data_IF_102801312347
#
_entry.id   IF_102801312347
#
_cell.length_a   1.000
_cell.length_b   1.000
_cell.length_c   1.000
_cell.angle_alpha   90.00
_cell.angle_beta   90.00
_cell.angle_gamma   90.00
#
_symmetry.space_group_name_H-M   'P 1'
#
loop_
_entity.id
_entity.type
_entity.pdbx_description
1 polymer ?
#
# COMPACT_ATOMS: atom_id res chain seq x y z
N UNK A 1 -3.42 -18.96 -13.01
CA UNK A 1 -2.68 -17.51 -13.11
C UNK A 1 -3.58 -16.82 -12.51
N UNK A 2 -3.67 -16.19 -11.90
CA UNK A 2 -4.28 -15.21 -10.90
C UNK A 2 -4.53 -14.07 -11.18
N UNK A 3 -5.18 -13.19 -11.79
CA UNK A 3 -5.86 -12.08 -12.06
C UNK A 3 -6.00 -11.17 -10.48
N UNK A 4 -6.16 -9.54 -11.27
CA UNK A 4 -6.58 -8.70 -9.83
C UNK A 4 -8.00 -9.16 -9.62
N UNK A 5 -9.04 -9.33 -10.16
CA UNK A 5 -10.33 -9.72 -10.10
C UNK A 5 -10.39 -10.74 -9.00
N UNK A 6 -9.35 -11.99 -8.98
CA UNK A 6 -9.39 -12.83 -8.33
C UNK A 6 -9.20 -11.67 -6.86
N UNK A 7 -8.49 -10.88 -6.70
CA UNK A 7 -8.03 -9.99 -5.70
C UNK A 7 -8.50 -9.25 -5.01
N UNK A 8 -9.60 -8.51 -5.71
CA UNK A 8 -10.43 -7.26 -5.56
C UNK A 8 -10.99 -7.14 -4.41
N UNK A 9 -11.61 -8.34 -3.96
CA UNK A 9 -12.34 -8.43 -3.04
C UNK A 9 -11.88 -8.25 -1.63
N UNK A 10 -10.64 -8.79 -1.38
CA UNK A 10 -9.35 -8.60 -0.15
C UNK A 10 -9.12 -6.96 -0.63
N UNK A 11 -8.56 -6.71 -1.29
CA UNK A 11 -8.29 -5.22 -1.58
C UNK A 11 -9.17 -4.36 -1.53
N UNK A 12 -10.65 -4.01 -1.75
CA UNK A 12 -11.48 -3.38 -1.11
C UNK A 12 -12.07 -3.41 0.02
N UNK A 13 -11.73 -4.73 0.64
CA UNK A 13 -11.62 -5.01 2.58
C UNK A 13 -11.06 -4.11 3.44
N UNK A 14 -9.86 -4.08 2.64
CA UNK A 14 -8.65 -3.01 3.23
C UNK A 14 -8.20 -1.30 3.10
N UNK A 15 -9.14 -1.17 1.57
CA UNK A 15 -9.68 0.06 1.13
C UNK A 15 -10.43 0.69 1.71
N UNK A 16 -11.23 0.18 2.08
CA UNK A 16 -12.47 0.57 3.01
C UNK A 16 -12.31 0.88 4.98
N UNK A 17 -11.36 -0.51 5.59
CA UNK A 17 -11.12 -0.42 6.36
C UNK A 17 -9.72 1.43 6.55
N UNK A 18 -9.17 1.37 5.35
CA UNK A 18 -8.02 2.45 5.79
C UNK A 18 -8.85 4.09 5.60
N UNK A 19 -10.06 3.83 4.48
CA UNK A 19 -10.95 4.70 4.43
C UNK A 19 -10.43 5.34 3.46
N UNK A 20 -9.89 4.69 2.11
CA UNK A 20 -9.09 4.93 0.94
C UNK A 20 -9.88 4.71 -0.18
N UNK A 21 -9.40 5.18 -1.49
CA UNK A 21 -10.34 4.94 -2.74
C UNK A 21 -8.92 4.14 -3.37
N UNK A 22 -9.26 3.11 -4.33
CA UNK A 22 -9.03 2.18 -5.26
C UNK A 22 -8.66 2.77 -6.45
N UNK A 23 -7.85 2.63 -6.80
CA UNK A 23 -6.95 2.87 -8.23
C UNK A 23 -6.76 1.28 -8.49
N UNK A 24 -8.04 1.31 -9.86
CA UNK A 24 -7.37 -0.07 -10.78
C UNK A 24 -6.82 0.27 -12.27
N UNK A 25 -6.13 1.47 -12.26
CA UNK A 25 -5.32 1.82 -13.53
C UNK A 25 -4.27 2.43 -13.49
N UNK A 26 -3.13 2.48 -13.92
CA UNK A 26 -1.88 3.49 -13.95
C UNK A 26 -1.70 3.14 -15.75
N UNK A 27 -1.07 4.17 -16.20
CA UNK A 27 -0.76 5.11 -17.62
C UNK A 27 -1.22 3.92 -18.24
N UNK A 28 -2.84 3.82 -18.81
CA UNK A 28 -3.47 2.97 -19.26
C UNK A 28 -2.68 1.20 -18.83
N UNK A 29 -2.35 0.96 -18.08
CA UNK A 29 -2.44 -0.30 -17.69
C UNK A 29 -2.89 -0.64 -16.14
N UNK A 30 -3.61 -2.52 -16.11
CA UNK A 30 -3.99 -2.66 -15.16
C UNK A 30 -3.06 -2.55 -13.51
N UNK A 31 -3.58 -1.73 -12.90
CA UNK A 31 -2.96 -1.80 -11.53
C UNK A 31 -3.53 -1.59 -10.47
N UNK A 32 -3.02 -2.10 -9.23
CA UNK A 32 -4.26 -2.06 -7.81
C UNK A 32 -3.04 -1.05 -7.01
N UNK A 33 -3.36 0.26 -6.63
CA UNK A 33 -3.28 0.89 -5.93
C UNK A 33 -3.78 1.90 -5.11
N UNK A 34 -3.84 2.26 -3.63
CA UNK A 34 -4.82 3.20 -3.19
C UNK A 34 -3.78 3.90 -2.13
N UNK A 35 -4.22 5.51 -1.82
CA UNK A 35 -3.64 6.17 -0.76
C UNK A 35 -3.91 6.22 0.41
N UNK A 36 -3.12 6.15 1.62
CA UNK A 36 -3.42 6.49 3.04
C UNK A 36 -2.74 8.08 3.04
N UNK A 37 -3.62 8.81 3.90
CA UNK A 37 -2.93 9.91 3.90
C UNK A 37 -2.42 9.91 5.64
N UNK A 38 -1.00 10.97 5.42
CA UNK A 38 -0.49 10.85 6.87
C UNK A 38 -1.32 12.00 7.95
N UNK A 39 -0.49 12.19 9.01
CA UNK A 39 -1.41 12.82 10.19
C UNK A 39 -0.86 14.30 9.88
N UNK A 40 0.49 14.59 9.15
CA UNK A 40 0.87 16.60 9.06
C UNK A 40 -0.05 16.08 7.31
N UNK A 41 -0.09 17.63 7.48
CA UNK A 41 -0.83 17.91 5.83
C UNK A 41 -0.22 17.91 5.21
N UNK A 42 -0.21 17.00 4.02
CA UNK A 42 0.90 16.88 3.03
C UNK A 42 1.72 15.60 2.76
N UNK A 43 1.61 15.13 3.70
CA UNK A 43 1.86 13.81 3.61
C UNK A 43 1.31 12.69 3.15
N UNK A 44 1.74 12.11 2.30
CA UNK A 44 1.08 10.46 1.44
C UNK A 44 1.85 9.69 1.43
N UNK A 45 0.83 8.35 1.49
CA UNK A 45 1.76 7.24 1.82
C UNK A 45 0.73 6.54 0.31
N UNK A 46 1.52 5.63 -0.40
CA UNK A 46 1.27 4.36 -1.66
C UNK A 46 1.16 3.05 -0.90
N UNK A 47 0.14 2.28 -0.91
CA UNK A 47 0.06 1.16 -1.09
C UNK A 47 -0.20 0.67 -2.73
N UNK A 48 0.44 -0.20 -3.42
CA UNK A 48 0.16 -1.07 -4.21
C UNK A 48 0.55 -2.49 -4.49
N UNK A 49 -0.20 -3.26 -5.22
CA UNK A 49 0.03 -4.61 -5.66
C UNK A 49 -0.02 -4.82 -6.70
N UNK A 50 1.13 -5.55 -7.05
CA UNK A 50 1.49 -6.21 -8.07
C UNK A 50 1.95 -7.65 -8.35
N UNK A 51 1.32 -8.29 -9.89
CA UNK A 51 1.38 -9.86 -9.75
C UNK A 51 2.18 -10.02 -10.83
N UNK A 52 3.42 -9.61 -9.89
CA UNK A 52 4.68 -10.60 -10.61
C UNK A 52 5.29 -12.14 -11.71
N UNK A 53 4.36 -12.44 -10.79
CA UNK A 53 4.06 -14.25 -11.55
C UNK A 53 2.80 -15.27 -11.18
N UNK A 54 2.62 -15.93 -11.91
CA UNK A 54 1.38 -16.49 -12.07
C UNK A 54 0.27 -16.96 -10.58
N UNK A 55 1.25 -16.75 -9.18
CA UNK A 55 0.76 -16.92 -8.19
C UNK A 55 1.21 -16.44 -7.15
N UNK A 56 1.63 -15.68 -7.58
CA UNK A 56 2.59 -14.35 -6.54
C UNK A 56 1.92 -12.80 -6.61
N UNK A 57 2.58 -12.28 -5.60
CA UNK A 57 1.33 -11.15 -5.34
C UNK A 57 3.10 -10.26 -4.78
N UNK A 58 3.61 -9.21 -5.14
CA UNK A 58 3.49 -8.66 -4.51
C UNK A 58 3.15 -7.08 -3.95
N UNK A 59 3.36 -6.74 -2.44
CA UNK A 59 2.96 -5.43 -1.65
C UNK A 59 3.68 -4.63 -2.21
N UNK A 60 3.97 -3.13 -1.99
CA UNK A 60 4.68 -2.42 -1.56
C UNK A 60 3.65 -1.10 -1.02
N UNK A 61 4.50 -0.99 0.49
CA UNK A 61 4.26 0.62 1.34
C UNK A 61 4.93 1.68 0.62
N UNK A 62 4.72 2.67 -0.02
CA UNK A 62 6.08 3.45 -0.06
C UNK A 62 5.51 4.91 0.63
N UNK A 63 6.29 6.27 0.68
CA UNK A 63 6.24 7.50 0.70
C UNK A 63 6.12 8.38 -0.17
N UNK A 64 4.76 8.37 -1.19
CA UNK A 64 4.77 9.81 -2.27
C UNK A 64 5.50 11.10 -1.76
N UNK A 65 4.98 11.95 -0.71
CA UNK A 65 5.08 12.84 -0.43
C UNK A 65 5.28 13.08 1.15
N UNK A 66 6.84 12.92 1.71
CA UNK A 66 6.95 13.23 3.05
C UNK A 66 7.59 14.37 3.28
N UNK A 67 7.38 15.42 4.78
CA UNK A 67 7.54 16.23 5.11
C UNK A 67 8.84 16.51 5.25
N UNK A 68 9.63 15.52 5.24
CA UNK A 68 11.14 15.85 5.38
C UNK A 68 11.95 15.20 4.27
N UNK A 69 11.63 15.43 3.34
CA UNK A 69 12.57 14.11 2.29
C UNK A 69 12.53 13.05 2.14
N UNK A 70 11.93 12.36 3.41
CA UNK A 70 12.48 11.00 3.22
C UNK A 70 11.70 9.71 2.66
N UNK A 71 11.68 10.06 1.56
CA UNK A 71 10.33 9.32 1.05
C UNK A 71 11.67 7.89 0.53
N UNK A 72 12.53 8.07 0.47
CA UNK A 72 13.22 6.97 -0.06
C UNK A 72 13.78 6.23 1.03
N UNK A 73 13.57 6.38 2.34
CA UNK A 73 13.36 5.85 3.00
C UNK A 73 12.54 4.47 3.56
N UNK A 74 11.02 4.87 3.41
CA UNK A 74 10.00 4.60 3.20
C UNK A 74 9.38 4.03 2.25
N UNK A 75 10.25 3.19 1.57
CA UNK A 75 10.10 2.22 0.73
C UNK A 75 9.99 0.50 1.08
N UNK A 76 9.08 -0.20 1.48
CA UNK A 76 9.03 -1.56 1.43
C UNK A 76 8.09 -2.45 0.73
N UNK A 77 8.64 -3.26 -0.06
CA UNK A 77 8.06 -4.83 -0.31
C UNK A 77 8.20 -6.00 0.01
N UNK A 78 6.88 -6.31 -0.06
CA UNK A 78 6.64 -7.86 0.44
C UNK A 78 6.30 -8.49 -1.10
N UNK A 79 6.57 -9.49 -0.61
CA UNK A 79 6.48 -10.57 -1.52
C UNK A 79 6.37 -12.31 -1.09
N UNK A 80 5.20 -12.35 -1.82
CA UNK A 80 4.84 -13.76 -1.30
C UNK A 80 3.45 -14.56 -2.36
N UNK A 81 3.08 -15.68 -1.77
CA UNK A 81 1.67 -16.31 -2.67
C UNK A 81 0.84 -15.32 -2.77
N UNK A 82 -0.49 -15.25 -3.57
CA UNK A 82 -1.64 -15.12 -3.72
C UNK A 82 -2.51 -15.14 -2.08
N UNK A 83 -2.67 -16.27 -1.60
CA UNK A 83 -2.61 -16.94 -0.39
C UNK A 83 -2.34 -16.09 0.59
N UNK A 84 -1.27 -14.98 0.94
CA UNK A 84 -1.01 -14.30 1.50
C UNK A 84 -1.29 -13.06 1.31
N UNK A 85 -1.86 -12.84 0.55
CA UNK A 85 -2.29 -11.23 0.00
C UNK A 85 -2.85 -10.18 1.41
N UNK A 86 -3.71 -10.96 2.15
CA UNK A 86 -4.29 -10.28 3.17
C UNK A 86 -3.58 -9.93 4.52
N UNK A 87 -2.42 -11.02 4.76
CA UNK A 87 -1.37 -10.88 6.08
C UNK A 87 -0.52 -9.58 5.43
N UNK A 88 -0.13 -9.25 4.49
CA UNK A 88 1.15 -8.14 3.34
C UNK A 88 0.10 -7.24 3.53
N UNK A 89 -1.11 -7.47 3.09
CA UNK A 89 -1.80 -5.62 3.12
C UNK A 89 -1.67 -5.52 4.63
N UNK A 90 -2.03 -6.43 5.49
CA UNK A 90 -2.25 -5.97 7.23
C UNK A 90 -0.29 -5.19 7.41
N UNK A 91 0.57 -6.20 7.43
CA UNK A 91 1.59 -5.22 7.38
C UNK A 91 1.91 -4.40 6.62
N UNK A 92 1.70 -4.07 5.48
CA UNK A 92 2.07 -2.72 4.92
C UNK A 92 1.10 -1.72 5.33
N UNK A 93 0.24 -2.11 5.67
CA UNK A 93 -1.09 -0.63 6.24
C UNK A 93 -0.47 -0.45 7.88
N UNK A 94 0.00 -1.28 8.75
CA UNK A 94 0.87 -1.58 10.22
C UNK A 94 2.16 -0.49 9.50
N UNK A 95 3.13 -0.65 9.04
CA UNK A 95 4.02 0.31 8.46
C UNK A 95 3.70 1.60 8.22
N UNK A 96 2.76 1.52 7.62
CA UNK A 96 2.47 3.21 6.86
C UNK A 96 1.99 3.69 8.02
N UNK A 97 1.45 3.18 9.26
CA UNK A 97 0.90 3.15 10.58
C UNK A 97 2.29 4.01 11.46
N UNK A 98 3.19 3.04 11.32
CA UNK A 98 4.31 3.69 12.15
C UNK A 98 4.68 4.77 11.78
N UNK A 99 5.24 4.51 10.57
CA UNK A 99 5.86 5.67 9.73
C UNK A 99 5.05 7.33 9.89
N UNK A 100 3.67 7.17 10.04
CA UNK A 100 2.77 8.14 10.46
C UNK A 100 3.00 8.95 11.57
N UNK A 101 3.15 7.55 12.96
CA UNK A 101 3.24 7.87 14.22
C UNK A 101 5.15 8.06 14.71
N UNK A 102 5.89 8.32 13.45
CA UNK A 102 7.07 8.48 13.92
C UNK A 102 7.53 10.00 14.00
N UNK A 103 6.86 11.20 13.86
CA UNK A 103 6.56 12.40 13.77
C UNK A 103 5.14 13.16 15.39
N UNK A 104 4.94 12.05 15.49
CA UNK A 104 4.09 12.33 16.39
C UNK A 104 5.03 12.05 18.00
N UNK A 105 6.05 11.77 18.05
CA UNK A 105 7.01 11.78 19.09
C UNK A 105 7.44 13.04 19.52
N UNK A 106 6.61 14.62 19.35
CA UNK A 106 7.52 15.92 19.52
C UNK A 106 6.97 16.04 21.14
N UNK A 107 7.11 15.56 22.21
CA UNK A 107 7.05 16.48 23.21
C UNK A 107 8.28 17.24 24.00
#
# INVERSE_FOLDING_TARGET
MITYADLDGIIDAWVKATGSKLFTEWAGRPARFFHIGGTRSFECFQISIDLPGSNEVAVCAQAIDSYDDSELEMDRTWNGPASELNEMLGIAVATVEQWKARWDVVH
#
